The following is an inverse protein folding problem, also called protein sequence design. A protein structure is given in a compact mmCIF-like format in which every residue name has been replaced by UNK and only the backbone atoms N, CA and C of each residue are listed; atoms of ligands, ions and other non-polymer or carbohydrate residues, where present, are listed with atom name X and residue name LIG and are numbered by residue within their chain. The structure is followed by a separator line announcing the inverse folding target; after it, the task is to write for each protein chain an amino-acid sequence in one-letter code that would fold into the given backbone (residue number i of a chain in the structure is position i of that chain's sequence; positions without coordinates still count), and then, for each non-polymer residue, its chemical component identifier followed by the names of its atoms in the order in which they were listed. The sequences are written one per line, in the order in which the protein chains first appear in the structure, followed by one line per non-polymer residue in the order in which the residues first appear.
data_IF_823026431704
#
_entry.id   IF_823026431704
#
_cell.length_a   1.000
_cell.length_b   1.000
_cell.length_c   1.000
_cell.angle_alpha   90.00
_cell.angle_beta   90.00
_cell.angle_gamma   90.00
#
_symmetry.space_group_name_H-M   'P 1'
#
loop_
_entity.id
_entity.type
_entity.pdbx_description
1 polymer ?
#
# COMPACT_ATOMS: atom_id res chain seq x y z
N UNK A 1 -13.14 99.55 29.15
CA UNK A 1 -13.04 98.29 28.31
C UNK A 1 -11.93 97.12 28.35
N UNK A 2 -11.41 96.38 29.30
CA UNK A 2 -10.52 95.44 29.85
C UNK A 2 -10.91 94.31 30.14
N UNK A 3 -12.20 93.87 30.40
CA UNK A 3 -12.72 92.53 31.34
C UNK A 3 -12.57 91.15 29.96
N UNK A 4 -12.66 91.78 29.04
CA UNK A 4 -13.13 91.16 27.91
C UNK A 4 -11.88 90.21 27.19
N UNK A 5 -10.72 91.04 27.25
CA UNK A 5 -9.32 90.39 26.60
C UNK A 5 -9.23 89.11 26.85
N UNK A 6 -9.12 88.73 28.81
CA UNK A 6 -8.83 88.30 29.30
C UNK A 6 -9.35 86.61 28.83
N UNK A 7 -10.80 86.55 28.65
CA UNK A 7 -11.78 85.68 28.49
C UNK A 7 -11.09 85.22 27.29
N UNK A 8 -11.54 86.25 25.76
CA UNK A 8 -10.87 85.90 24.69
C UNK A 8 -9.82 84.94 24.45
N UNK A 9 -8.58 85.61 25.22
CA UNK A 9 -7.38 84.26 25.33
C UNK A 9 -7.37 83.59 26.53
N UNK A 10 -7.99 82.80 26.93
CA UNK A 10 -8.44 81.71 28.27
C UNK A 10 -9.14 80.77 26.85
N UNK A 11 -9.99 81.36 25.88
CA UNK A 11 -10.99 80.48 25.28
C UNK A 11 -9.79 80.09 23.97
N UNK A 12 -9.07 80.86 23.31
CA UNK A 12 -7.85 80.64 21.95
C UNK A 12 -6.90 79.48 23.01
N UNK A 13 -6.18 79.72 23.62
CA UNK A 13 -5.51 78.83 24.83
C UNK A 13 -6.45 77.17 25.20
N UNK A 14 -7.57 77.28 25.49
CA UNK A 14 -8.25 76.17 25.42
C UNK A 14 -8.66 75.39 24.29
N UNK A 15 -9.11 76.35 22.93
CA UNK A 15 -9.09 75.75 21.51
C UNK A 15 -7.94 75.35 20.62
N UNK A 16 -6.40 75.65 21.36
CA UNK A 16 -5.71 75.17 20.80
C UNK A 16 -5.30 74.31 21.80
N UNK A 17 -5.42 73.80 22.93
CA UNK A 17 -4.76 73.10 23.79
C UNK A 17 -5.91 71.26 23.24
N UNK A 18 -7.50 71.76 22.95
CA UNK A 18 -8.43 71.14 22.77
C UNK A 18 -8.11 70.53 21.01
N UNK A 19 -7.98 71.40 20.21
CA UNK A 19 -7.41 70.89 18.88
C UNK A 19 -6.57 70.30 18.88
N UNK A 20 -4.99 70.40 19.51
CA UNK A 20 -3.70 70.13 19.81
C UNK A 20 -4.19 68.60 20.42
N UNK A 21 -4.79 68.19 21.44
CA UNK A 21 -5.28 67.28 21.82
C UNK A 21 -5.99 65.97 21.03
N UNK A 22 -6.55 66.91 20.32
CA UNK A 22 -7.55 65.80 19.22
C UNK A 22 -7.09 65.11 17.96
N UNK A 23 -6.02 66.40 17.72
CA UNK A 23 -5.32 66.18 16.16
C UNK A 23 -4.17 65.01 17.15
N UNK A 24 -3.63 64.98 18.45
CA UNK A 24 -2.27 64.13 18.94
C UNK A 24 -3.32 62.92 19.09
N UNK A 25 -4.62 62.85 19.65
CA UNK A 25 -5.38 61.47 19.60
C UNK A 25 -5.25 60.70 18.45
N UNK A 26 -6.32 61.40 17.56
CA UNK A 26 -6.24 60.82 16.44
C UNK A 26 -5.09 60.70 15.13
N UNK A 27 -3.83 61.39 15.26
CA UNK A 27 -2.73 60.87 15.14
C UNK A 27 -2.06 59.74 15.85
N UNK A 28 -2.29 59.08 16.58
CA UNK A 28 -2.09 57.94 17.89
C UNK A 28 -2.77 57.33 17.13
N UNK A 29 -4.29 57.66 17.18
CA UNK A 29 -5.04 55.76 16.84
C UNK A 29 -4.64 55.88 15.12
N UNK A 30 -4.48 56.59 14.38
CA UNK A 30 -3.91 56.41 13.02
C UNK A 30 -2.82 55.30 12.81
N UNK A 31 -2.00 55.79 13.69
CA UNK A 31 -0.63 55.18 13.93
C UNK A 31 -0.86 53.87 14.27
N UNK A 32 -1.44 53.71 15.23
CA UNK A 32 -2.07 52.28 15.54
C UNK A 32 -2.83 51.21 14.73
N UNK A 33 -3.54 51.63 13.97
CA UNK A 33 -3.99 51.20 12.50
C UNK A 33 -3.17 50.82 11.84
N UNK A 34 -2.49 51.60 11.11
CA UNK A 34 -1.04 51.12 10.71
C UNK A 34 -0.40 50.04 11.00
N UNK A 35 -0.06 49.96 12.34
CA UNK A 35 0.86 49.24 12.78
C UNK A 35 0.43 47.76 12.72
N UNK A 36 -1.31 47.88 13.25
CA UNK A 36 -1.95 46.67 12.83
C UNK A 36 -2.20 46.14 11.62
N UNK A 37 -2.56 47.29 10.42
CA UNK A 37 -2.86 46.75 9.03
C UNK A 37 -0.86 46.08 8.95
N UNK A 38 0.04 46.79 9.02
CA UNK A 38 1.62 46.08 8.72
C UNK A 38 1.62 44.71 9.23
N UNK A 39 1.01 44.43 10.67
CA UNK A 39 1.24 43.66 11.43
C UNK A 39 0.61 42.16 10.09
N UNK A 40 -0.91 42.39 9.74
CA UNK A 40 -1.47 41.30 9.38
C UNK A 40 -0.68 41.06 7.73
N UNK A 41 -0.43 42.20 6.97
CA UNK A 41 0.36 42.23 5.85
C UNK A 41 1.54 41.16 5.87
N UNK A 42 2.26 41.29 7.09
CA UNK A 42 3.54 40.46 7.37
C UNK A 42 2.61 39.50 7.67
N UNK A 43 1.79 38.84 7.90
CA UNK A 43 1.19 37.61 8.98
C UNK A 43 0.61 36.68 7.57
N UNK A 44 0.25 37.84 6.94
CA UNK A 44 -0.22 37.17 5.39
C UNK A 44 0.60 36.50 4.66
N UNK A 45 2.06 37.32 4.75
CA UNK A 45 3.41 36.84 3.82
C UNK A 45 3.61 35.69 4.36
N UNK A 46 3.79 35.58 5.49
CA UNK A 46 4.26 34.46 6.17
C UNK A 46 3.28 32.60 5.80
N UNK A 47 2.02 33.23 6.16
CA UNK A 47 1.25 32.09 5.89
C UNK A 47 1.11 31.88 3.99
N UNK A 48 1.52 32.68 3.84
CA UNK A 48 1.59 32.42 2.20
C UNK A 48 2.96 31.73 1.73
N UNK A 49 3.68 31.88 2.39
CA UNK A 49 5.33 31.62 2.45
C UNK A 49 5.18 29.70 2.89
N UNK A 50 4.26 29.64 3.97
CA UNK A 50 4.16 28.39 4.67
C UNK A 50 3.12 27.18 4.00
N UNK A 51 2.19 28.23 2.93
CA UNK A 51 0.96 27.42 2.12
C UNK A 51 2.02 27.01 0.83
N UNK A 52 3.11 27.67 0.41
CA UNK A 52 3.75 27.33 -0.85
C UNK A 52 4.90 26.40 -0.04
N UNK A 53 5.60 26.37 0.85
CA UNK A 53 6.14 25.31 1.65
C UNK A 53 5.48 24.11 1.36
N UNK A 54 4.38 23.87 2.23
CA UNK A 54 3.19 22.69 2.53
C UNK A 54 3.06 21.92 1.19
N UNK A 55 3.06 23.11 -0.06
CA UNK A 55 2.32 22.99 -1.10
C UNK A 55 3.96 21.71 -1.94
N UNK A 56 4.74 22.29 -1.84
CA UNK A 56 6.19 21.74 -2.28
C UNK A 56 6.14 20.20 -1.73
N UNK A 57 6.08 20.16 -0.16
CA UNK A 57 5.92 19.17 0.54
C UNK A 57 5.42 17.76 -0.08
N UNK A 58 3.68 18.48 -0.08
CA UNK A 58 2.96 17.52 -0.55
C UNK A 58 3.62 17.08 -2.11
N UNK A 59 3.80 17.88 -2.61
CA UNK A 59 3.93 17.43 -4.26
C UNK A 59 5.44 16.77 -4.54
N UNK A 60 6.40 16.58 -3.42
CA UNK A 60 7.18 15.67 -3.44
C UNK A 60 6.88 14.51 -2.92
N UNK A 61 5.92 14.20 -2.02
CA UNK A 61 5.62 13.41 -0.96
C UNK A 61 4.46 12.23 -2.40
N UNK A 62 3.61 12.78 -2.85
CA UNK A 62 2.99 12.64 -4.01
C UNK A 62 3.37 11.95 -5.18
N UNK A 63 4.81 12.36 -5.39
CA UNK A 63 5.77 11.64 -6.16
C UNK A 63 6.60 10.74 -5.73
N UNK A 64 6.82 10.42 -4.45
CA UNK A 64 7.58 9.30 -3.55
C UNK A 64 6.48 8.10 -3.43
N UNK A 65 5.62 8.63 -3.30
CA UNK A 65 4.35 7.13 -2.98
C UNK A 65 3.52 7.00 -4.89
N UNK A 66 4.27 7.98 -5.52
CA UNK A 66 3.68 7.49 -7.25
C UNK A 66 5.23 6.46 -7.48
N UNK A 67 6.74 6.33 -7.32
CA UNK A 67 7.55 6.05 -7.15
C UNK A 67 7.32 4.45 -7.01
N UNK A 68 7.28 4.37 -5.39
CA UNK A 68 6.82 2.95 -4.97
C UNK A 68 5.73 2.23 -5.46
N UNK A 69 4.77 3.14 -5.53
CA UNK A 69 3.51 1.79 -5.97
C UNK A 69 4.09 1.38 -7.57
N UNK A 70 5.13 2.33 -8.56
CA UNK A 70 5.29 1.93 -10.07
C UNK A 70 5.98 0.87 -9.63
N UNK A 71 7.11 1.28 -8.41
CA UNK A 71 8.49 0.17 -8.40
C UNK A 71 7.92 -1.05 -7.79
N UNK A 72 6.72 -0.94 -6.71
CA UNK A 72 6.59 -2.62 -6.32
C UNK A 72 5.55 -3.13 -7.66
N UNK A 73 5.17 -2.38 -8.15
CA UNK A 73 4.35 -3.23 -9.46
C UNK A 73 5.02 -3.20 -10.37
N UNK A 74 6.10 -2.95 -10.38
CA UNK A 74 7.38 -3.64 -11.93
C UNK A 74 8.46 -4.68 -10.96
N UNK A 75 8.77 -4.73 -9.97
CA UNK A 75 9.44 -5.36 -9.58
C UNK A 75 8.58 -6.92 -9.62
N UNK A 76 7.13 -7.03 -9.06
CA UNK A 76 6.46 -8.17 -8.93
C UNK A 76 6.02 -8.64 -10.48
N UNK A 77 6.06 -7.56 -11.71
CA UNK A 77 5.64 -8.27 -12.86
C UNK A 77 6.74 -9.34 -13.82
N UNK A 78 6.09 -10.06 -13.84
CA UNK A 78 6.81 -11.29 -15.03
C UNK A 78 6.56 -10.17 -16.15
N UNK A 79 7.77 -10.84 -16.74
CA UNK A 79 7.95 -10.43 -18.89
C UNK A 79 6.21 -10.93 -19.35
N UNK A 80 5.62 -11.14 -19.99
CA UNK A 80 4.96 -11.14 -20.88
C UNK A 80 4.97 -12.56 -21.25
N UNK A 81 5.82 -13.01 -21.63
CA UNK A 81 6.40 -14.72 -22.18
C UNK A 81 6.10 -15.43 -21.22
N UNK A 82 7.02 -15.07 -19.60
CA UNK A 82 6.72 -16.00 -18.74
C UNK A 82 5.64 -16.28 -18.18
N UNK A 83 4.81 -15.17 -17.62
CA UNK A 83 3.11 -15.22 -17.51
C UNK A 83 2.32 -16.00 -18.58
N UNK A 84 2.60 -16.04 -20.15
CA UNK A 84 1.95 -17.28 -21.06
C UNK A 84 2.47 -18.82 -20.86
N UNK A 85 4.20 -18.97 -20.55
CA UNK A 85 4.69 -19.74 -20.29
C UNK A 85 3.84 -20.79 -18.83
N UNK A 86 3.57 -20.03 -17.92
CA UNK A 86 3.20 -20.06 -16.33
C UNK A 86 1.64 -20.32 -16.81
N UNK A 87 0.88 -19.60 -17.60
CA UNK A 87 -0.49 -20.21 -17.52
C UNK A 87 -1.05 -20.82 -18.49
N UNK A 88 0.07 -21.60 -19.52
CA UNK A 88 0.17 -22.74 -20.08
C UNK A 88 0.48 -23.98 -19.24
N UNK A 89 1.03 -24.12 -18.47
CA UNK A 89 1.92 -25.19 -17.58
C UNK A 89 0.60 -25.53 -16.55
N UNK A 90 -0.24 -24.33 -15.78
CA UNK A 90 -0.88 -24.80 -14.81
C UNK A 90 -2.06 -24.49 -15.36
N UNK A 91 -2.97 -24.70 -16.64
CA UNK A 91 -3.87 -24.96 -17.28
C UNK A 91 -3.83 -26.71 -17.92
N UNK A 92 -2.25 -27.22 -18.17
CA UNK A 92 -1.99 -28.78 -18.59
C UNK A 92 -2.28 -29.34 -17.15
N UNK A 93 -1.87 -28.85 -16.03
CA UNK A 93 -2.13 -29.37 -14.72
C UNK A 93 -3.47 -29.63 -14.42
N UNK A 94 -4.18 -28.59 -14.41
CA UNK A 94 -5.33 -28.67 -14.23
C UNK A 94 -6.70 -29.39 -14.78
N UNK A 95 -6.32 -29.39 -16.56
CA UNK A 95 -6.58 -30.77 -17.31
C UNK A 95 -6.48 -31.85 -17.30
N UNK A 96 -5.36 -32.39 -16.94
CA UNK A 96 -4.79 -33.46 -16.50
C UNK A 96 -5.44 -33.76 -15.13
N UNK A 97 -5.00 -33.31 -13.94
CA UNK A 97 -5.53 -33.49 -12.42
C UNK A 97 -7.49 -33.53 -12.28
N UNK A 98 -7.95 -32.67 -13.06
CA UNK A 98 -9.26 -32.85 -12.80
C UNK A 98 -10.21 -33.82 -12.85
N UNK A 99 -9.38 -34.76 -13.82
CA UNK A 99 -10.33 -36.25 -13.88
C UNK A 99 -9.62 -37.40 -13.16
N UNK A 100 -8.66 -36.99 -12.31
CA UNK A 100 -7.87 -37.90 -11.70
C UNK A 100 -8.41 -38.14 -10.21
N UNK A 101 -9.14 -39.69 -10.15
CA UNK A 101 -9.48 -40.53 -8.62
C UNK A 101 -9.23 -41.54 -8.63
N UNK A 102 -8.28 -41.55 -7.44
CA UNK A 102 -7.39 -42.18 -6.58
C UNK A 102 -7.30 -42.33 -5.38
N UNK A 103 -7.15 -43.26 -4.90
CA UNK A 103 -7.13 -42.87 -3.17
C UNK A 103 -5.22 -42.44 -2.73
N UNK A 104 -4.80 -42.96 -3.57
CA UNK A 104 -3.50 -42.37 -3.07
C UNK A 104 -2.64 -41.14 -4.07
N UNK A 105 -3.50 -40.38 -5.30
CA UNK A 105 -3.63 -39.08 -5.63
C UNK A 105 -4.17 -38.09 -4.87
N UNK A 106 -3.82 -37.04 -4.31
CA UNK A 106 -4.63 -35.97 -4.17
C UNK A 106 -5.78 -35.22 -4.71
N UNK A 107 -6.92 -35.18 -4.37
CA UNK A 107 -8.13 -34.97 -5.57
C UNK A 107 -8.05 -33.26 -5.62
N UNK A 108 -7.78 -32.74 -6.85
CA UNK A 108 -8.44 -31.59 -7.29
C UNK A 108 -9.85 -31.30 -7.00
N UNK A 109 -10.53 -30.20 -6.40
CA UNK A 109 -12.08 -29.93 -6.22
C UNK A 109 -12.55 -28.86 -7.09
N UNK A 110 -11.25 -27.97 -6.85
CA UNK A 110 -11.69 -26.70 -8.52
C UNK A 110 -10.40 -25.60 -8.51
N UNK A 111 -10.69 -24.64 -9.36
CA UNK A 111 -9.66 -23.72 -9.97
C UNK A 111 -10.34 -22.73 -10.27
N UNK A 112 -10.36 -20.97 -9.76
CA UNK A 112 -10.83 -19.99 -10.01
C UNK A 112 -9.59 -19.07 -9.55
N UNK A 113 -10.13 -18.26 -10.70
CA UNK A 113 -8.99 -16.46 -10.92
C UNK A 113 -9.28 -15.85 -9.43
N UNK A 114 -8.56 -15.27 -8.60
CA UNK A 114 -8.68 -13.97 -7.97
C UNK A 114 -8.69 -12.70 -8.77
N UNK A 115 -7.32 -12.83 -9.45
CA UNK A 115 -7.00 -11.65 -10.05
C UNK A 115 -6.39 -11.82 -11.38
N UNK A 116 -6.06 -10.64 -12.14
CA UNK A 116 -5.37 -11.01 -13.69
C UNK A 116 -3.71 -11.47 -13.13
N UNK A 117 -3.29 -12.06 -12.20
CA UNK A 117 -2.02 -12.57 -12.01
C UNK A 117 -1.99 -13.55 -11.40
N UNK A 118 -3.15 -14.17 -10.45
CA UNK A 118 -3.27 -14.50 -9.29
C UNK A 118 -4.36 -15.90 -9.45
N UNK A 119 -4.07 -17.46 -9.32
CA UNK A 119 -4.89 -18.13 -9.35
C UNK A 119 -5.07 -19.00 -8.05
N UNK A 120 -6.55 -19.87 -8.15
CA UNK A 120 -6.72 -20.36 -6.43
C UNK A 120 -6.76 -21.92 -7.46
N UNK A 121 -6.38 -22.64 -6.50
CA UNK A 121 -6.78 -24.24 -6.75
C UNK A 121 -6.74 -25.00 -5.31
N UNK A 122 -8.20 -25.44 -5.46
CA UNK A 122 -8.54 -26.29 -3.61
C UNK A 122 -8.41 -27.67 -4.52
N UNK A 123 -8.05 -28.32 -3.10
CA UNK A 123 -6.85 -29.38 -3.67
C UNK A 123 -7.94 -30.06 -1.85
N UNK A 124 -7.68 -31.67 -2.35
CA UNK A 124 -7.88 -32.25 -1.07
C UNK A 124 -6.86 -31.96 0.23
N UNK A 125 -7.98 -31.60 1.59
CA UNK A 125 -6.96 -31.82 2.70
C UNK A 125 -6.05 -32.73 3.19
N UNK A 126 -4.89 -32.87 3.12
CA UNK A 126 -3.93 -33.57 3.68
C UNK A 126 -3.61 -33.73 5.00
N UNK A 127 -3.60 -34.49 6.07
CA UNK A 127 -2.72 -34.44 7.26
C UNK A 127 -1.48 -34.39 7.51
N UNK A 128 -1.20 -33.90 8.29
CA UNK A 128 0.49 -34.15 8.38
C UNK A 128 1.72 -33.76 7.32
N UNK A 129 2.63 -34.26 7.46
CA UNK A 129 3.51 -33.27 6.66
C UNK A 129 4.25 -34.72 5.60
N UNK A 130 4.97 -34.29 4.65
CA UNK A 130 5.63 -34.71 3.59
C UNK A 130 6.69 -35.56 4.04
N UNK A 131 7.68 -36.46 2.95
CA UNK A 131 8.43 -37.07 3.22
C UNK A 131 9.59 -36.71 3.26
N UNK A 132 9.84 -35.82 3.08
CA UNK A 132 11.49 -34.76 2.98
C UNK A 132 11.35 -34.21 4.64
N UNK A 133 10.16 -33.98 4.85
CA UNK A 133 10.04 -33.44 6.30
C UNK A 133 10.25 -34.40 7.67
N UNK A 134 9.58 -35.48 7.10
CA UNK A 134 10.14 -36.76 7.67
C UNK A 134 11.58 -37.38 7.80
N UNK A 135 12.29 -37.32 6.90
CA UNK A 135 13.37 -37.76 6.71
C UNK A 135 13.96 -36.77 7.24
N UNK A 136 14.22 -35.45 7.17
CA UNK A 136 14.89 -34.47 7.66
C UNK A 136 14.97 -34.57 9.48
N UNK A 137 14.20 -35.22 9.89
CA UNK A 137 13.47 -35.59 11.77
C UNK A 137 14.34 -36.81 12.01
N UNK A 138 13.87 -37.97 10.90
CA UNK A 138 14.46 -38.86 11.42
C UNK A 138 15.32 -40.08 10.53
N UNK A 139 16.19 -39.02 9.52
CA UNK A 139 17.16 -39.96 8.90
C UNK A 139 17.14 -40.91 8.03
N UNK A 140 16.55 -41.69 8.45
CA UNK A 140 16.12 -42.86 7.61
C UNK A 140 14.48 -43.58 8.05
N UNK A 141 14.37 -44.47 7.21
CA UNK A 141 12.79 -45.08 7.19
C UNK A 141 12.63 -46.46 7.22
N UNK A 142 12.61 -47.23 8.39
CA UNK A 142 12.28 -48.88 8.27
C UNK A 142 12.21 -49.43 6.98
N UNK A 143 12.53 -50.72 6.75
CA UNK A 143 12.59 -51.02 5.68
C UNK A 143 10.82 -51.51 5.11
N UNK A 144 10.55 -52.01 6.24
CA UNK A 144 9.04 -52.54 6.38
C UNK A 144 8.00 -51.41 5.86
N UNK A 145 8.49 -49.55 6.42
CA UNK A 145 7.47 -48.82 6.26
C UNK A 145 8.06 -48.47 4.77
N UNK A 146 9.34 -48.19 4.59
CA UNK A 146 9.98 -48.36 3.42
C UNK A 146 8.95 -48.75 1.88
N UNK A 147 8.81 -50.34 2.31
CA UNK A 147 8.17 -51.04 1.70
C UNK A 147 6.62 -50.41 1.64
N UNK A 148 5.61 -49.85 2.19
CA UNK A 148 4.34 -49.87 2.43
C UNK A 148 4.46 -48.43 1.66
N UNK A 149 5.66 -47.53 2.08
CA UNK A 149 5.04 -46.03 1.15
C UNK A 149 5.19 -46.47 -0.52
N UNK A 150 6.14 -47.53 -0.96
CA UNK A 150 6.76 -47.63 -2.52
C UNK A 150 5.65 -48.28 -2.79
N UNK A 151 4.83 -49.37 -2.25
CA UNK A 151 3.65 -49.63 -2.91
C UNK A 151 2.40 -49.35 -2.95
N UNK A 152 2.16 -48.22 -2.19
CA UNK A 152 1.16 -47.02 -2.45
C UNK A 152 1.42 -46.22 -3.43
N UNK A 153 2.78 -45.56 -3.66
CA UNK A 153 3.48 -45.00 -4.90
C UNK A 153 3.02 -45.45 -6.15
N UNK A 154 3.66 -46.94 -6.10
CA UNK A 154 3.41 -47.66 -7.47
C UNK A 154 2.15 -48.11 -7.46
N UNK A 155 0.88 -47.93 -6.66
CA UNK A 155 -0.36 -47.88 -7.09
C UNK A 155 -0.97 -47.04 -7.88
N UNK A 156 -0.47 -45.99 -7.01
CA UNK A 156 -1.16 -44.69 -8.13
C UNK A 156 -0.49 -44.57 -8.98
N UNK A 157 0.94 -44.18 -9.59
CA UNK A 157 1.56 -44.69 -11.06
C UNK A 157 0.66 -45.86 -12.31
N UNK A 158 0.29 -47.00 -11.29
CA UNK A 158 -0.04 -47.87 -11.86
C UNK A 158 -1.47 -46.92 -12.52
N UNK A 159 -2.30 -46.45 -12.08
CA UNK A 159 -3.28 -46.00 -12.32
C UNK A 159 -3.02 -44.99 -13.20
N UNK A 160 -2.04 -43.95 -13.20
CA UNK A 160 -1.89 -42.88 -14.36
C UNK A 160 -1.57 -43.41 -15.43
N UNK A 161 -1.00 -44.66 -15.38
CA UNK A 161 0.07 -45.45 -16.34
C UNK A 161 -1.26 -46.17 -17.61
N UNK A 162 -1.92 -47.24 -16.98
CA UNK A 162 -2.76 -47.94 -17.34
C UNK A 162 -4.20 -48.34 -17.30
N UNK A 163 -4.78 -46.97 -16.19
CA UNK A 163 -6.32 -47.19 -15.91
C UNK A 163 -7.14 -45.96 -16.50
N UNK A 164 -6.76 -44.72 -16.63
CA UNK A 164 -6.72 -43.59 -17.77
C UNK A 164 -6.55 -43.61 -18.47
N UNK A 165 -7.57 -43.00 -19.78
CA UNK A 165 -8.00 -42.84 -21.05
C UNK A 165 -6.19 -42.66 -21.70
N UNK A 166 -5.63 -41.07 -21.00
CA UNK A 166 -4.10 -41.21 -21.74
C UNK A 166 -3.48 -41.48 -20.55
N UNK A 167 -2.08 -42.68 -20.97
CA UNK A 167 -1.32 -42.47 -20.01
C UNK A 167 -0.56 -41.36 -19.77
N UNK A 168 0.19 -40.41 -18.29
CA UNK A 168 0.18 -39.94 -17.91
C UNK A 168 1.95 -40.16 -16.73
N UNK A 169 2.47 -39.13 -17.31
CA UNK A 169 3.93 -39.68 -16.42
C UNK A 169 3.98 -38.92 -15.91
N UNK A 170 4.31 -38.08 -14.44
CA UNK A 170 3.94 -37.24 -13.81
C UNK A 170 6.02 -36.59 -13.83
N UNK A 171 6.32 -37.13 -14.34
CA UNK A 171 7.68 -36.71 -14.35
C UNK A 171 8.80 -35.85 -13.28
N UNK A 172 7.91 -35.76 -12.00
CA UNK A 172 8.19 -34.65 -10.65
C UNK A 172 8.44 -35.48 -9.46
N UNK A 173 8.10 -36.90 -9.75
CA UNK A 173 8.07 -37.58 -8.69
C UNK A 173 9.32 -37.49 -7.61
N UNK A 174 8.97 -36.67 -6.23
CA UNK A 174 10.19 -36.52 -5.27
C UNK A 174 9.82 -37.18 -4.28
N UNK A 175 10.20 -36.75 -2.73
CA UNK A 175 9.88 -36.66 -1.87
C UNK A 175 9.13 -35.58 -1.20
N UNK A 176 9.31 -34.09 -1.41
CA UNK A 176 8.69 -33.27 -1.22
C UNK A 176 7.31 -33.24 -2.14
#
# INVERSE_FOLDING_TARGET
MHKTEGAVWMWNVFLFHFHSYYTHTNTQYDEVLRLRQLTLEREECDLAQDLEKLDRERNVHTRELKGLYNEDHSRFKWKDEKKVNYIKHALREYNIHKHLEHKRIVKLFDVFEIDTNSLCTVLEYCDGNDLDFFLKQNKTIPEKEARSIIMQIVNALKYLNSEIKLPVIHYDLKRG
#
